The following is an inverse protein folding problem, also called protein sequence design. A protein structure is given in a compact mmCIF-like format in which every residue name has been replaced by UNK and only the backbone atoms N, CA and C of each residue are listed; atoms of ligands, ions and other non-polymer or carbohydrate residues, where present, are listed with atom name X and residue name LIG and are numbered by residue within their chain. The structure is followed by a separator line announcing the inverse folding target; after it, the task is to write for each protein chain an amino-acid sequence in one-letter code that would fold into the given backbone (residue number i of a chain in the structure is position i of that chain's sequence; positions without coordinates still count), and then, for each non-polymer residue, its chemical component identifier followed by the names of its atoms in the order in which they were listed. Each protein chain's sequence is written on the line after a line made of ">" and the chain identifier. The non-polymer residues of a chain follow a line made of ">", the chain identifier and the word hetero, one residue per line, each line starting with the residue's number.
data_IF_892539356541
#
_entry.id   IF_892539356541
#
_cell.length_a   1.000
_cell.length_b   1.000
_cell.length_c   1.000
_cell.angle_alpha   90.00
_cell.angle_beta   90.00
_cell.angle_gamma   90.00
#
_symmetry.space_group_name_H-M   'P 1'
#
loop_
_entity.id
_entity.type
_entity.pdbx_description
1 polymer ?
#
# COMPACT_ATOMS: atom_id res chain seq x y z
N UNK A 1 20.17 7.45 1.11
CA UNK A 1 20.09 6.81 2.34
C UNK A 1 19.30 5.54 2.16
N UNK A 2 20.05 4.18 2.31
CA UNK A 2 19.37 3.36 1.48
C UNK A 2 18.92 1.79 2.85
N UNK A 3 18.00 1.34 2.90
CA UNK A 3 17.57 0.85 4.12
C UNK A 3 16.76 -0.59 3.78
N UNK A 4 17.39 -1.52 4.36
CA UNK A 4 16.74 -3.21 3.38
C UNK A 4 16.03 -3.06 4.64
N UNK A 5 14.73 -3.43 4.54
CA UNK A 5 14.13 -4.13 5.58
C UNK A 5 14.23 -3.38 7.47
N UNK A 6 13.91 -2.13 7.33
CA UNK A 6 14.16 -1.08 8.60
C UNK A 6 13.02 -1.67 9.50
N UNK A 7 12.25 -1.85 9.45
CA UNK A 7 11.44 -2.50 10.72
C UNK A 7 10.99 -4.19 10.86
N UNK A 8 11.96 -5.01 10.14
CA UNK A 8 11.73 -6.56 10.23
C UNK A 8 11.96 -6.60 11.85
N UNK A 9 11.12 -7.42 12.56
CA UNK A 9 11.09 -7.94 13.93
C UNK A 9 10.75 -6.97 15.17
N UNK A 10 10.78 -5.73 14.67
CA UNK A 10 9.96 -4.78 15.75
C UNK A 10 8.60 -4.53 15.81
N UNK A 11 7.98 -5.03 17.43
CA UNK A 11 6.87 -4.84 17.60
C UNK A 11 6.00 -3.26 16.91
N UNK A 12 4.49 -3.16 16.60
CA UNK A 12 4.02 -1.68 16.10
C UNK A 12 4.86 -0.32 16.73
N UNK A 13 4.68 -0.22 17.78
CA UNK A 13 5.66 1.09 18.30
C UNK A 13 6.80 1.20 17.97
N UNK A 14 7.84 -0.03 17.70
CA UNK A 14 8.74 0.22 17.39
C UNK A 14 9.23 0.83 15.68
N UNK A 15 7.86 0.10 15.07
CA UNK A 15 7.97 0.32 13.36
C UNK A 15 7.53 1.49 13.12
N UNK A 16 6.57 2.03 14.13
CA UNK A 16 6.19 3.59 13.75
C UNK A 16 6.98 4.74 13.94
N UNK A 17 8.06 4.39 15.59
CA UNK A 17 9.33 5.23 15.62
C UNK A 17 10.12 5.22 15.05
N UNK A 18 10.43 4.23 14.23
CA UNK A 18 11.78 3.92 13.23
C UNK A 18 11.22 4.49 11.73
N UNK A 19 9.80 4.33 11.41
CA UNK A 19 9.53 5.38 9.93
C UNK A 19 9.17 7.01 10.28
N UNK A 20 9.02 7.21 11.72
CA UNK A 20 9.45 8.48 11.60
C UNK A 20 10.64 8.95 12.06
N UNK A 21 11.52 8.52 12.56
CA UNK A 21 12.96 8.91 12.58
C UNK A 21 13.66 8.66 10.79
N UNK A 22 13.02 7.94 10.11
CA UNK A 22 13.32 8.02 8.80
C UNK A 22 12.94 9.32 7.94
N UNK A 23 11.14 9.42 7.96
CA UNK A 23 10.65 11.15 7.82
C UNK A 23 11.53 12.00 8.02
N UNK A 24 12.10 11.92 9.30
CA UNK A 24 12.42 13.41 10.33
C UNK A 24 13.86 13.62 9.48
N UNK A 25 14.42 12.63 9.58
CA UNK A 25 15.92 12.59 8.64
C UNK A 25 15.85 12.92 7.27
N UNK A 26 14.63 12.33 6.39
CA UNK A 26 14.54 12.94 5.03
C UNK A 26 14.24 14.00 4.96
N UNK A 27 13.67 14.98 5.79
CA UNK A 27 12.49 16.29 5.84
C UNK A 27 14.28 16.96 6.41
N UNK A 28 15.04 16.49 7.33
CA UNK A 28 15.95 17.56 7.51
C UNK A 28 17.41 17.19 6.67
N UNK A 29 17.30 16.47 6.64
CA UNK A 29 18.70 16.54 5.29
C UNK A 29 18.59 16.68 3.49
N UNK A 30 16.95 16.76 3.63
CA UNK A 30 16.68 16.96 1.97
C UNK A 30 16.97 15.98 1.11
N UNK A 31 17.28 14.80 2.14
CA UNK A 31 17.72 13.25 1.42
C UNK A 31 16.73 12.33 0.22
N UNK A 32 17.48 12.17 -0.52
CA UNK A 32 16.78 10.38 -1.01
C UNK A 32 17.00 9.42 -0.30
N UNK A 33 15.64 9.16 0.19
CA UNK A 33 15.57 7.49 0.65
C UNK A 33 15.31 6.13 0.22
N UNK A 34 15.79 5.39 -0.26
CA UNK A 34 15.17 4.03 -0.49
C UNK A 34 14.87 3.33 0.93
N UNK A 35 13.61 2.66 0.22
CA UNK A 35 13.63 1.42 1.46
C UNK A 35 13.15 0.24 0.69
N UNK A 36 13.76 -0.81 0.91
CA UNK A 36 13.55 -2.14 0.41
C UNK A 36 12.30 -2.93 1.74
N UNK A 37 11.21 -2.94 1.15
CA UNK A 37 10.23 -3.93 2.48
C UNK A 37 9.33 -4.92 2.10
N UNK A 38 9.11 -5.94 2.16
CA UNK A 38 7.57 -6.81 2.04
C UNK A 38 6.40 -6.49 2.83
N UNK A 39 6.37 -5.59 3.77
CA UNK A 39 5.60 -4.86 3.77
C UNK A 39 4.43 -3.47 3.30
N UNK A 40 3.44 -4.25 2.65
CA UNK A 40 2.72 -3.49 1.80
C UNK A 40 2.29 -2.31 2.52
N UNK A 41 1.69 -2.23 3.60
CA UNK A 41 0.80 -0.90 4.27
C UNK A 41 1.99 -0.55 4.48
N UNK A 42 3.31 -0.51 4.80
CA UNK A 42 4.42 0.40 5.26
C UNK A 42 4.84 1.23 3.99
N UNK A 43 5.05 0.41 3.15
CA UNK A 43 5.15 0.92 1.54
C UNK A 43 3.86 1.97 1.24
N UNK A 44 2.67 1.87 1.52
CA UNK A 44 1.62 2.45 0.91
C UNK A 44 1.50 3.55 1.55
N UNK A 45 2.11 3.43 2.80
CA UNK A 45 1.79 5.20 3.93
C UNK A 45 2.87 5.74 3.97
N UNK A 46 4.24 5.20 3.69
CA UNK A 46 5.42 5.64 3.99
C UNK A 46 6.16 6.18 2.69
N UNK A 47 5.82 5.46 1.18
CA UNK A 47 6.61 6.68 0.01
C UNK A 47 5.94 7.26 -1.03
N UNK A 48 6.97 8.22 -1.78
CA UNK A 48 6.07 8.47 -2.44
C UNK A 48 6.38 8.08 -4.18
N UNK A 49 7.19 7.45 -3.91
CA UNK A 49 7.14 5.90 -5.64
C UNK A 49 7.79 4.76 -5.18
N UNK A 50 7.15 3.99 -5.89
CA UNK A 50 7.35 2.19 -5.59
C UNK A 50 8.09 2.54 -6.89
N UNK A 51 9.01 0.90 -6.80
CA UNK A 51 9.53 0.14 -7.35
C UNK A 51 9.44 -1.28 -7.77
N UNK A 52 8.15 -2.17 -8.19
CA UNK A 52 8.18 -3.42 -7.70
C UNK A 52 8.90 -4.20 -8.61
N UNK A 53 9.74 -5.45 -8.04
CA UNK A 53 10.68 -6.32 -8.63
C UNK A 53 10.35 -7.43 -8.36
N UNK A 54 10.65 -7.77 -9.91
CA UNK A 54 10.37 -9.36 -10.44
C UNK A 54 11.20 -10.26 -10.76
N UNK A 55 12.18 -11.19 -10.43
CA UNK A 55 13.44 -12.06 -10.64
C UNK A 55 13.82 -11.09 -11.26
N UNK A 56 14.68 -10.07 -10.32
CA UNK A 56 15.45 -9.17 -10.60
C UNK A 56 15.54 -8.00 -11.47
N UNK A 57 14.32 -8.09 -12.13
CA UNK A 57 13.89 -6.81 -13.50
C UNK A 57 12.64 -6.24 -12.43
N UNK A 58 12.87 -4.40 -12.98
CA UNK A 58 11.73 -3.60 -12.38
C UNK A 58 10.61 -4.08 -13.70
N UNK A 59 9.56 -4.46 -13.00
CA UNK A 59 8.11 -4.72 -14.02
C UNK A 59 7.61 -3.56 -13.54
N UNK A 60 7.22 -2.58 -12.79
CA UNK A 60 6.45 -1.35 -12.37
C UNK A 60 6.82 -0.84 -11.60
N UNK A 61 6.55 0.82 -11.85
CA UNK A 61 7.35 2.11 -10.98
C UNK A 61 6.22 3.12 -11.14
N UNK A 62 5.73 3.63 -9.89
CA UNK A 62 4.86 4.96 -9.88
C UNK A 62 4.40 5.46 -8.49
N UNK A 63 3.64 5.88 -8.31
CA UNK A 63 3.43 6.45 -7.13
C UNK A 63 2.30 5.09 -6.88
N UNK A 64 2.29 5.13 -5.06
CA UNK A 64 1.27 3.99 -4.46
C UNK A 64 0.13 3.99 -5.55
N UNK A 65 -0.60 4.97 -5.45
CA UNK A 65 -2.00 4.66 -5.96
C UNK A 65 -2.19 3.94 -7.44
N UNK A 66 -1.18 4.65 -8.34
CA UNK A 66 -0.90 3.94 -9.86
C UNK A 66 -0.13 2.43 -9.38
N UNK A 67 0.64 2.66 -8.87
CA UNK A 67 0.71 0.61 -8.39
C UNK A 67 -0.28 -0.06 -8.43
N UNK A 68 -0.90 0.15 -6.91
CA UNK A 68 -1.70 -0.43 -6.19
C UNK A 68 -2.97 -0.54 -7.08
N UNK A 69 -2.97 0.38 -8.43
CA UNK A 69 -4.01 0.21 -9.32
C UNK A 69 -4.34 -1.08 -9.97
N UNK A 70 -3.13 -1.42 -9.94
CA UNK A 70 -2.93 -3.04 -10.61
C UNK A 70 -2.66 -3.86 -9.90
N UNK A 71 -3.80 -3.89 -8.68
CA UNK A 71 -3.54 -4.96 -7.95
C UNK A 71 -3.68 -6.17 -8.32
N UNK A 72 -4.42 -6.64 -9.31
CA UNK A 72 -5.00 -8.03 -9.89
C UNK A 72 -3.65 -8.32 -10.42
N UNK A 73 -2.97 -7.79 -10.96
CA UNK A 73 -1.99 -8.12 -11.73
C UNK A 73 -0.45 -8.17 -10.73
N UNK A 74 -0.54 -7.60 -9.97
CA UNK A 74 0.48 -7.81 -8.66
C UNK A 74 -0.11 -9.05 -7.65
N UNK A 75 -1.20 -9.31 -7.42
CA UNK A 75 -1.45 -10.80 -7.20
C UNK A 75 -1.00 -12.45 -8.10
N UNK A 76 -1.26 -11.71 -9.34
CA UNK A 76 -1.22 -12.93 -10.46
C UNK A 76 0.80 -12.69 -10.09
N UNK A 77 1.53 -12.03 -10.11
CA UNK A 77 3.06 -11.90 -9.71
C UNK A 77 3.29 -12.81 -8.44
N UNK A 78 2.38 -13.14 -7.62
CA UNK A 78 2.76 -13.74 -6.67
C UNK A 78 2.98 -12.72 -5.60
N UNK A 79 2.78 -11.77 -5.87
CA UNK A 79 2.81 -10.68 -4.76
C UNK A 79 1.69 -9.83 -4.04
N UNK A 80 1.87 -9.66 -2.67
CA UNK A 80 0.94 -8.79 -1.81
C UNK A 80 0.88 -7.79 -2.01
N UNK A 81 -0.51 -7.23 -1.76
CA UNK A 81 -1.48 -6.08 -1.76
C UNK A 81 -1.62 -5.50 -0.43
N UNK A 82 -1.92 -3.99 0.12
CA UNK A 82 -2.30 -3.53 1.09
C UNK A 82 -3.87 -4.49 1.25
N UNK A 83 -3.85 -4.09 2.76
CA UNK A 83 -5.02 -5.58 3.10
C UNK A 83 -5.96 -4.74 2.40
N UNK A 84 -6.77 -3.49 2.51
CA UNK A 84 -7.50 -2.56 2.19
C UNK A 84 -7.76 -2.69 0.73
N UNK A 85 -6.93 -3.08 -0.28
CA UNK A 85 -7.00 -3.43 -1.73
C UNK A 85 -7.46 -4.82 -1.72
N UNK A 86 -6.79 -5.48 -0.95
CA UNK A 86 -7.54 -6.91 -0.97
C UNK A 86 -8.90 -7.52 -1.01
N UNK A 87 -9.25 -6.51 0.30
CA UNK A 87 -10.36 -6.20 0.65
C UNK A 87 -11.86 -5.63 -0.24
N UNK A 88 -11.05 -4.76 -1.25
CA UNK A 88 -11.77 -4.21 -2.00
C UNK A 88 -12.02 -5.11 -3.52
N UNK A 89 -10.98 -5.62 -3.76
CA UNK A 89 -10.96 -7.21 -4.76
C UNK A 89 -11.65 -8.04 -4.36
N UNK A 90 -12.09 -8.63 -3.07
CA UNK A 90 -13.22 -9.01 -3.14
C UNK A 90 -14.32 -8.92 -2.59
N UNK A 91 -14.55 -7.45 -2.92
CA UNK A 91 -16.10 -7.07 -2.86
C UNK A 91 -16.01 -7.27 -4.36
N UNK A 92 -15.11 -7.01 -5.07
CA UNK A 92 -15.69 -6.86 -6.50
C UNK A 92 -16.06 -9.07 -7.19
N UNK A 93 -15.03 -9.50 -7.01
CA UNK A 93 -15.69 -10.94 -7.08
C UNK A 93 -17.51 -11.48 -6.21
N UNK A 94 -17.51 -10.82 -5.46
CA UNK A 94 -18.58 -11.04 -5.00
C UNK A 94 -20.46 -9.89 -5.53
N UNK A 95 -19.31 -9.50 -7.17
CA UNK A 95 -20.41 -8.59 -7.62
C UNK A 95 -21.07 -7.51 -7.06
N UNK A 96 -20.07 -6.56 -6.14
CA UNK A 96 -20.08 -5.01 -5.46
C UNK A 96 -19.60 -4.21 -6.40
N UNK A 97 -20.18 -3.11 -7.07
CA UNK A 97 -19.72 -2.40 -7.94
C UNK A 97 -18.57 -1.12 -7.26
N UNK A 98 -17.58 -1.50 -6.66
CA UNK A 98 -16.37 -0.59 -6.08
C UNK A 98 -14.73 -0.79 -6.95
N UNK A 99 -14.24 0.29 -6.83
CA UNK A 99 -12.92 0.36 -7.65
C UNK A 99 -12.12 0.28 -6.25
N UNK A 100 -11.09 -0.90 -6.77
CA UNK A 100 -9.62 -1.51 -6.02
C UNK A 100 -8.70 -0.35 -5.69
N UNK A 101 -9.22 0.79 -5.93
CA UNK A 101 -8.14 1.88 -5.89
C UNK A 101 -7.59 2.07 -4.58
N UNK A 102 -8.61 1.96 -3.61
CA UNK A 102 -8.08 2.27 -2.08
C UNK A 102 -6.56 1.03 -1.40
N UNK A 103 -5.99 1.63 -0.90
CA UNK A 103 -4.87 1.11 -0.10
C UNK A 103 -4.37 1.63 0.96
N UNK A 104 -5.42 2.44 1.90
CA UNK A 104 -5.81 2.88 3.50
C UNK A 104 -7.17 2.56 3.92
N UNK A 105 -7.11 2.05 5.15
CA UNK A 105 -8.30 2.22 5.60
C UNK A 105 -9.24 3.58 5.44
N UNK A 106 -9.21 4.91 6.01
CA UNK A 106 -9.63 6.00 5.18
C UNK A 106 -9.64 5.76 3.86
N UNK A 107 -9.25 5.79 2.75
CA UNK A 107 -9.61 5.53 1.68
C UNK A 107 -10.53 4.78 1.21
N UNK A 108 -10.28 3.50 2.07
CA UNK A 108 -11.25 2.49 1.36
C UNK A 108 -12.78 2.65 2.34
N UNK A 109 -12.87 3.38 3.44
CA UNK A 109 -14.11 4.09 4.13
C UNK A 109 -14.82 5.12 3.05
N UNK A 110 -13.87 6.06 2.73
CA UNK A 110 -14.24 7.05 2.10
C UNK A 110 -15.12 6.86 0.80
N UNK A 111 -14.95 5.12 -0.02
CA UNK A 111 -15.16 4.47 -1.03
C UNK A 111 -16.59 3.51 -0.72
N UNK A 112 -16.55 3.26 0.71
CA UNK A 112 -17.80 2.24 0.81
C UNK A 112 -18.72 3.01 1.81
N UNK A 113 -18.61 4.38 2.30
CA UNK A 113 -19.50 5.01 3.07
C UNK A 113 -20.89 4.99 2.28
N UNK A 114 -20.50 5.59 0.78
CA UNK A 114 -21.87 6.38 -0.31
C UNK A 114 -22.57 4.75 -0.43
N UNK A 115 -21.61 3.38 -0.49
CA UNK A 115 -22.64 2.47 -0.96
C UNK A 115 -23.59 1.99 0.83
N UNK A 116 -22.99 2.47 2.01
CA UNK A 116 -23.42 1.54 3.01
C UNK A 116 -24.92 2.83 3.31
N UNK A 117 -24.44 4.37 3.02
CA UNK A 117 -25.75 5.13 3.36
C UNK A 117 -26.72 5.26 1.84
N UNK A 118 -26.35 4.87 0.99
CA UNK A 118 -27.81 4.98 -0.15
C UNK A 118 -28.67 3.57 0.04
N UNK A 119 -28.61 2.60 0.80
CA UNK A 119 -29.02 1.44 1.17
C UNK A 119 -28.18 0.44 -0.27
N UNK A 120 -27.25 0.60 -0.58
CA UNK A 120 -26.69 -0.22 -1.28
C UNK A 120 -27.36 -1.62 -1.35
N UNK A 121 -27.21 -2.61 -2.31
CA UNK A 121 -27.79 -3.55 -2.33
C UNK A 121 -26.61 -4.24 -2.18
N UNK A 122 -26.09 -4.55 -0.70
CA UNK A 122 -25.13 -5.85 -0.29
C UNK A 122 -25.83 -6.57 0.46
N UNK A 123 -26.53 -7.51 -0.95
CA UNK A 123 -26.90 -8.51 -0.57
C UNK A 123 -26.51 -9.70 -0.76
#
# INVERSE_FOLDING_TARGET
>A
LILDEPTAGLDPAGRESILKNIRDYQAAQQAAVVMVSHSMEEIASNVDRLIVMEKGTAVMTGAPSEVFSHAAELVSMGLNVPCMTQVLLRLQQLGVNVPASAYTVEQAADLLEPLLKGGAQIC
#
